data_IF_103832776581
#
_entry.id   IF_103832776581
#
_cell.length_a   1.000
_cell.length_b   1.000
_cell.length_c   1.000
_cell.angle_alpha   90.00
_cell.angle_beta   90.00
_cell.angle_gamma   90.00
#
_symmetry.space_group_name_H-M   'P 1'
#
loop_
_entity.id
_entity.type
_entity.pdbx_description
1 polymer ?
#
# COMPACT_ATOMS: atom_id res chain seq x y z
N UNK A 1 -14.85 3.45 29.47
CA UNK A 1 -13.65 4.17 28.85
C UNK A 1 -13.40 3.64 27.04
N UNK A 2 -13.58 4.82 25.92
CA UNK A 2 -13.72 4.01 24.84
C UNK A 2 -12.20 3.34 24.03
N UNK A 3 -12.24 2.18 23.79
CA UNK A 3 -11.46 1.72 23.38
C UNK A 3 -10.54 2.01 22.02
N UNK A 4 -9.33 2.85 22.35
CA UNK A 4 -8.67 3.91 21.64
C UNK A 4 -8.38 3.58 20.18
N UNK A 5 -7.80 1.86 19.96
CA UNK A 5 -7.89 1.60 18.78
C UNK A 5 -9.32 1.18 17.82
N UNK A 6 -10.07 1.34 18.43
CA UNK A 6 -11.55 1.18 17.49
C UNK A 6 -11.54 2.63 17.14
N UNK A 7 -11.32 3.46 17.49
CA UNK A 7 -11.24 5.11 17.03
C UNK A 7 -10.21 5.21 15.83
N UNK A 8 -9.54 4.09 15.65
CA UNK A 8 -8.77 3.68 13.93
C UNK A 8 -8.99 3.91 13.57
N UNK A 9 -9.85 4.24 12.03
CA UNK A 9 -10.39 3.80 11.01
C UNK A 9 -9.22 3.25 9.96
N UNK A 10 -8.05 3.80 10.04
CA UNK A 10 -7.08 3.46 9.09
C UNK A 10 -5.64 4.02 9.32
N UNK A 11 -5.13 3.52 9.31
CA UNK A 11 -3.60 4.17 9.31
C UNK A 11 -2.15 3.79 8.45
N UNK A 12 -1.86 4.74 8.21
CA UNK A 12 -1.34 4.74 6.57
C UNK A 12 -0.02 5.81 7.17
N UNK A 13 1.32 4.97 6.08
CA UNK A 13 2.76 5.75 6.40
C UNK A 13 3.41 6.87 5.18
N UNK A 14 4.00 7.45 4.96
CA UNK A 14 4.24 7.90 4.40
C UNK A 14 5.71 8.67 4.35
N UNK A 15 6.96 7.84 4.19
CA UNK A 15 8.62 8.56 4.44
C UNK A 15 8.97 9.23 3.89
N UNK A 16 9.11 10.36 3.80
CA UNK A 16 10.15 11.49 2.85
C UNK A 16 11.68 10.68 3.27
N UNK A 17 11.77 10.39 1.89
CA UNK A 17 13.15 9.66 1.31
C UNK A 17 13.99 10.21 0.37
N UNK A 18 15.26 10.00 0.50
CA UNK A 18 15.97 10.38 -0.63
C UNK A 18 16.09 9.36 -1.72
N UNK A 19 15.72 9.27 -3.43
CA UNK A 19 15.73 8.86 -4.21
C UNK A 19 16.81 8.86 -4.65
N UNK A 20 17.75 8.52 -4.15
CA UNK A 20 19.33 8.05 -4.79
C UNK A 20 19.75 7.36 -5.96
N UNK A 21 20.50 7.75 -6.37
CA UNK A 21 21.09 6.91 -7.95
C UNK A 21 21.30 5.42 -7.59
N UNK A 22 22.06 5.23 -6.51
CA UNK A 22 21.89 3.23 -5.95
C UNK A 22 20.57 2.60 -6.22
N UNK A 23 19.41 3.29 -5.66
CA UNK A 23 17.80 3.24 -5.52
C UNK A 23 17.80 2.68 -6.74
N UNK A 24 18.05 3.83 -7.36
CA UNK A 24 17.50 3.89 -9.45
C UNK A 24 18.28 2.71 -9.96
N UNK A 25 19.18 1.93 -9.61
CA UNK A 25 20.04 1.17 -10.76
C UNK A 25 19.13 -0.27 -10.61
N UNK A 26 18.33 -0.95 -9.67
CA UNK A 26 17.87 -2.12 -9.91
C UNK A 26 16.33 -1.87 -9.34
N UNK A 27 15.50 -2.88 -10.25
CA UNK A 27 13.76 -3.02 -9.66
C UNK A 27 13.97 -3.53 -8.85
N UNK A 28 14.60 -3.79 -8.08
CA UNK A 28 14.71 -4.94 -6.68
C UNK A 28 14.75 -3.71 -5.78
N UNK A 29 15.75 -2.88 -5.50
CA UNK A 29 15.53 -1.61 -5.29
C UNK A 29 14.80 -0.56 -5.14
N UNK A 30 14.88 -0.90 -6.21
CA UNK A 30 12.92 0.38 -6.20
C UNK A 30 12.11 -0.15 -5.77
N UNK A 31 11.54 -1.41 -5.72
CA UNK A 31 10.26 -2.29 -5.33
C UNK A 31 10.54 -1.69 -3.20
N UNK A 32 12.03 -2.39 -3.26
CA UNK A 32 11.55 -2.02 -1.75
C UNK A 32 12.20 -0.89 -1.15
N UNK A 33 12.26 0.50 -2.09
CA UNK A 33 12.32 1.76 -1.60
C UNK A 33 10.91 2.23 -1.59
N UNK A 34 10.15 1.92 -2.98
CA UNK A 34 9.08 2.06 -2.11
C UNK A 34 8.04 1.21 -1.12
N UNK A 35 8.04 0.08 -1.28
CA UNK A 35 7.54 -1.12 0.30
C UNK A 35 8.31 0.16 1.55
N UNK A 36 9.48 0.50 1.35
CA UNK A 36 9.60 1.64 2.72
C UNK A 36 8.84 2.75 2.70
N UNK A 37 8.63 3.64 1.65
CA UNK A 37 8.31 5.09 1.67
C UNK A 37 6.91 4.71 1.89
N UNK A 38 6.47 4.22 2.06
CA UNK A 38 4.55 3.55 1.93
C UNK A 38 4.63 2.54 3.66
N UNK A 39 5.74 2.69 3.91
CA UNK A 39 5.68 2.11 5.51
C UNK A 39 4.69 0.73 5.42
N UNK A 40 5.16 -0.13 4.42
CA UNK A 40 4.95 -1.64 4.38
C UNK A 40 6.19 -2.52 4.74
N UNK A 41 6.88 -2.27 4.87
CA UNK A 41 8.49 -2.80 5.62
C UNK A 41 9.05 -1.70 6.72
N UNK A 42 9.75 -2.73 7.47
CA UNK A 42 10.78 -1.55 8.56
C UNK A 42 11.95 -1.88 8.07
N UNK A 43 12.55 -0.38 8.11
CA UNK A 43 14.05 -0.56 8.13
C UNK A 43 14.78 -2.04 8.51
N UNK A 44 15.75 -2.42 7.56
CA UNK A 44 16.44 -3.99 8.02
C UNK A 44 15.36 -5.29 8.31
N UNK A 45 13.72 -5.05 7.47
CA UNK A 45 13.68 -6.52 7.32
C UNK A 45 13.97 -7.02 6.38
N UNK A 46 14.11 -8.25 6.79
CA UNK A 46 14.48 -9.18 6.06
C UNK A 46 13.35 -10.30 5.55
N UNK A 47 12.43 -9.98 6.21
CA UNK A 47 11.16 -10.87 5.53
C UNK A 47 10.96 -10.52 4.17
N UNK A 48 11.17 -11.33 2.73
CA UNK A 48 10.73 -10.81 1.73
C UNK A 48 9.60 -10.64 1.61
N UNK A 49 8.76 -11.30 1.49
CA UNK A 49 7.36 -12.06 1.47
C UNK A 49 6.83 -10.85 0.77
N UNK A 50 6.40 -9.61 1.36
CA UNK A 50 5.67 -8.36 1.06
C UNK A 50 6.51 -7.49 -0.19
N UNK A 51 7.72 -7.95 -0.35
CA UNK A 51 8.14 -7.41 -1.16
C UNK A 51 8.26 -7.86 -2.76
N UNK A 52 8.68 -9.37 -2.60
CA UNK A 52 8.35 -10.52 -3.29
C UNK A 52 6.53 -10.11 -3.99
N UNK A 53 5.50 -10.20 -3.51
CA UNK A 53 4.14 -9.79 -3.61
C UNK A 53 4.24 -8.89 -4.52
N UNK A 54 4.61 -7.35 -4.08
CA UNK A 54 4.37 -6.37 -4.73
C UNK A 54 5.19 -6.96 -6.28
N UNK A 55 6.18 -7.03 -6.05
CA UNK A 55 6.96 -7.24 -7.49
C UNK A 55 6.20 -7.96 -8.30
N UNK A 56 5.28 -9.06 -7.99
CA UNK A 56 4.26 -9.66 -8.76
C UNK A 56 3.35 -9.12 -9.35
N UNK A 57 2.61 -8.33 -7.75
CA UNK A 57 1.72 -7.41 -8.43
C UNK A 57 1.79 -6.12 -9.75
N UNK A 58 3.24 -5.65 -9.34
CA UNK A 58 3.60 -4.78 -9.93
C UNK A 58 3.80 -4.96 -11.62
N UNK A 59 4.64 -6.68 -11.66
CA UNK A 59 4.39 -7.33 -13.04
C UNK A 59 3.59 -7.19 -13.61
N UNK A 60 2.28 -8.03 -12.98
CA UNK A 60 0.87 -8.36 -13.69
C UNK A 60 0.18 -6.87 -14.21
N UNK A 61 0.26 -5.84 -13.13
CA UNK A 61 -0.46 -4.73 -13.67
C UNK A 61 0.34 -3.80 -14.37
N UNK A 62 1.75 -3.61 -14.22
CA UNK A 62 2.41 -3.13 -15.68
C UNK A 62 3.28 -3.44 -16.84
N UNK A 63 2.94 -4.89 -16.74
CA UNK A 63 3.85 -5.61 -17.56
C UNK A 63 3.09 -6.40 -18.24
N UNK A 64 1.53 -6.96 -17.95
CA UNK A 64 0.97 -7.80 -18.35
C UNK A 64 -0.35 -7.31 -18.65
N UNK A 65 -0.17 -5.98 -18.08
CA UNK A 65 -1.96 -4.93 -17.51
C UNK A 65 -3.02 -5.94 -17.81
N UNK A 66 -2.90 -7.09 -16.17
CA UNK A 66 -3.96 -8.28 -16.06
C UNK A 66 -3.85 -8.30 -14.47
N UNK A 67 -4.75 -8.48 -14.02
CA UNK A 67 -5.41 -8.31 -12.78
C UNK A 67 -5.12 -9.88 -12.30
N UNK A 68 -4.25 -10.04 -11.32
CA UNK A 68 -4.37 -11.68 -10.68
C UNK A 68 -4.50 -12.06 -9.60
N UNK A 69 -5.20 -13.43 -9.66
CA UNK A 69 -5.47 -13.77 -8.49
C UNK A 69 -4.36 -14.52 -7.66
N UNK A 70 -4.64 -14.79 -6.62
CA UNK A 70 -3.61 -15.54 -5.71
C UNK A 70 -2.65 -16.50 -6.15
N UNK A 71 -3.12 -17.74 -6.63
CA UNK A 71 -2.90 -18.53 -7.15
C UNK A 71 -1.57 -17.96 -8.29
N UNK A 72 -2.13 -17.02 -9.26
CA UNK A 72 -1.14 -16.54 -10.25
C UNK A 72 0.12 -15.87 -9.76
N UNK A 73 -0.20 -15.31 -8.52
CA UNK A 73 0.96 -14.24 -7.66
C UNK A 73 1.82 -15.28 -6.90
N UNK A 74 1.48 -16.52 -6.61
CA UNK A 74 1.63 -17.55 -5.53
C UNK A 74 3.14 -18.12 -6.61
N UNK A 75 2.57 -18.36 -7.58
CA UNK A 75 3.38 -18.89 -8.68
C UNK A 75 4.14 -18.05 -9.87
N UNK A 76 4.00 -16.54 -9.60
CA UNK A 76 5.16 -16.03 -9.81
C UNK A 76 6.01 -16.15 -8.87
N UNK A 77 5.82 -15.72 -7.87
CA UNK A 77 6.80 -15.81 -6.64
C UNK A 77 7.88 -17.45 -6.72
N UNK A 78 6.65 -18.24 -6.87
CA UNK A 78 7.93 -19.89 -7.16
C UNK A 78 8.40 -19.92 -7.96
N UNK A 79 8.47 -19.25 -9.29
CA UNK A 79 9.20 -19.44 -10.33
C UNK A 79 10.02 -18.28 -9.92
N UNK A 80 10.49 -17.34 -9.23
CA UNK A 80 11.40 -16.65 -8.89
C UNK A 80 12.16 -16.92 -7.80
N UNK A 81 11.84 -18.69 -7.64
CA UNK A 81 12.57 -18.93 -6.10
C UNK A 81 12.14 -18.69 -4.90
N UNK A 82 11.22 -18.15 -4.76
CA UNK A 82 10.08 -17.87 -3.28
C UNK A 82 9.09 -18.64 -3.22
N UNK A 83 9.36 -19.79 -2.10
CA UNK A 83 8.16 -20.38 -1.71
C UNK A 83 7.62 -19.77 -0.42
N UNK A 84 6.30 -19.76 -1.01
CA UNK A 84 5.53 -19.13 -0.17
C UNK A 84 3.71 -19.58 -0.28
N UNK A 85 3.30 -20.06 1.10
CA UNK A 85 1.69 -20.40 0.76
C UNK A 85 0.99 -19.80 0.66
N UNK A 86 0.30 -19.83 -0.48
CA UNK A 86 -1.23 -19.20 -0.49
C UNK A 86 -1.78 -18.23 0.46
N UNK A 87 -1.64 -19.04 1.70
CA UNK A 87 -2.48 -18.11 3.25
C UNK A 87 -1.66 -17.04 2.94
N UNK A 88 -0.10 -17.04 3.38
CA UNK A 88 0.59 -16.22 3.51
C UNK A 88 0.49 -14.98 2.64
N UNK A 89 0.09 -15.11 1.33
CA UNK A 89 0.10 -14.72 0.17
C UNK A 89 -1.26 -13.63 0.30
N UNK A 90 -2.73 -13.90 0.62
CA UNK A 90 -3.99 -13.58 1.19
C UNK A 90 -3.88 -13.25 2.31
N UNK A 91 -2.65 -13.08 3.48
CA UNK A 91 -2.61 -12.23 4.72
C UNK A 91 -1.83 -10.86 4.35
N UNK A 92 -0.83 -10.84 3.30
CA UNK A 92 -0.54 -9.57 2.92
C UNK A 92 -1.28 -8.81 2.10
N UNK A 93 -1.91 -9.54 0.67
CA UNK A 93 -2.75 -9.13 -0.07
C UNK A 93 -4.09 -8.02 1.36
N UNK A 94 -4.25 -8.64 2.16
CA UNK A 94 -5.26 -8.37 3.04
C UNK A 94 -5.00 -6.82 4.01
N UNK A 95 -3.03 -7.07 4.32
CA UNK A 95 -2.49 -5.97 4.97
C UNK A 95 -2.65 -4.84 3.72
N UNK A 96 -2.68 -5.15 2.51
CA UNK A 96 -2.21 -4.15 1.29
C UNK A 96 -3.90 -3.72 0.86
N UNK A 97 -4.83 -4.37 1.24
CA UNK A 97 -6.31 -4.01 1.10
C UNK A 97 -6.71 -3.36 1.95
N UNK A 98 -6.51 -3.24 3.24
CA UNK A 98 -6.48 -2.49 4.70
C UNK A 98 -5.78 -1.20 4.58
N UNK A 99 -4.76 -1.32 3.94
CA UNK A 99 -3.72 0.13 3.76
C UNK A 99 -4.65 0.76 2.39
N UNK A 100 -5.66 0.39 1.65
CA UNK A 100 -6.17 0.83 0.18
C UNK A 100 -5.39 0.57 -0.44
N UNK A 101 -4.35 0.01 -1.24
CA UNK A 101 -3.15 -0.10 -1.51
C UNK A 101 -3.91 -1.20 -3.35
N UNK A 102 -4.59 -2.17 -2.69
CA UNK A 102 -4.84 -2.86 -3.78
C UNK A 102 -6.65 -3.18 -3.34
N UNK A 103 -7.28 -3.29 -4.24
CA UNK A 103 -8.73 -3.85 -4.66
C UNK A 103 -8.90 -5.26 -4.92
N UNK A 104 -9.82 -5.82 -4.86
CA UNK A 104 -10.00 -6.99 -4.93
C UNK A 104 -11.78 -7.30 -5.58
N UNK A 105 -11.73 -7.51 -6.92
CA UNK A 105 -12.65 -7.91 -7.62
C UNK A 105 -12.83 -9.01 -7.81
N UNK A 106 -13.96 -9.76 -7.86
CA UNK A 106 -14.15 -11.60 -7.90
C UNK A 106 -13.18 -12.31 -8.15
N UNK A 107 -11.95 -12.01 -6.87
CA UNK A 107 -11.05 -12.67 -6.37
C UNK A 107 -9.97 -12.30 -7.37
N UNK A 108 -9.84 -11.55 -8.19
CA UNK A 108 -8.35 -10.67 -8.86
C UNK A 108 -7.83 -9.77 -7.82
N UNK A 109 -6.88 -9.51 -7.72
CA UNK A 109 -6.15 -8.15 -6.91
C UNK A 109 -5.95 -6.69 -8.37
N UNK A 110 -6.07 -5.73 -8.12
CA UNK A 110 -5.55 -4.78 -8.99
C UNK A 110 -5.29 -3.30 -7.73
N UNK A 111 -4.62 -2.74 -8.24
CA UNK A 111 -4.13 -1.27 -7.32
C UNK A 111 -5.19 -0.16 -7.84
N UNK A 112 -6.07 0.24 -7.13
CA UNK A 112 -7.05 1.02 -6.94
C UNK A 112 -6.84 2.38 -8.19
N UNK A 113 -8.03 2.49 -9.11
CA UNK A 113 -8.09 3.59 -9.85
C UNK A 113 -7.60 5.00 -9.62
N UNK A 114 -7.43 5.87 -9.74
CA UNK A 114 -8.01 7.43 -9.53
C UNK A 114 -9.04 7.71 -10.13
N UNK A 115 -10.21 8.53 -9.82
CA UNK A 115 -11.06 8.90 -10.83
C UNK A 115 -10.25 9.32 -12.31
N UNK A 116 -9.39 10.01 -12.08
CA UNK A 116 -8.90 10.81 -13.33
C UNK A 116 -8.19 10.05 -14.23
N UNK A 117 -7.28 9.11 -13.17
CA UNK A 117 -6.17 8.34 -13.89
C UNK A 117 -6.39 7.54 -15.41
N UNK A 118 -5.72 6.66 -16.21
CA UNK A 118 -6.00 6.01 -17.71
C UNK A 118 -5.42 4.31 -16.82
N UNK A 119 -5.69 3.83 -17.30
CA UNK A 119 -5.94 2.27 -17.00
C UNK A 119 -4.38 2.08 -16.80
N UNK A 120 -4.24 1.28 -15.99
CA UNK A 120 -3.01 0.94 -15.59
C UNK A 120 -1.72 2.01 -15.09
N UNK A 121 -2.28 3.18 -14.27
CA UNK A 121 -1.84 4.44 -13.96
C UNK A 121 -1.61 4.34 -12.59
N UNK A 122 -0.39 2.78 -11.91
CA UNK A 122 0.37 2.22 -10.43
C UNK A 122 0.29 3.59 -10.14
N UNK A 123 1.18 4.87 -10.83
CA UNK A 123 1.55 6.28 -9.58
C UNK A 123 0.06 6.79 -9.40
N UNK A 124 -0.42 7.51 -10.23
CA UNK A 124 -1.98 8.04 -10.30
C UNK A 124 -2.14 7.45 -8.72
N UNK A 125 -2.98 6.53 -8.88
CA UNK A 125 -3.33 5.50 -7.80
C UNK A 125 -2.76 5.30 -6.14
N UNK A 126 -1.74 5.13 -6.42
CA UNK A 126 -1.38 4.84 -5.05
C UNK A 126 -1.28 6.27 -4.32
N UNK A 127 -0.90 7.17 -5.34
CA UNK A 127 -0.69 9.47 -5.10
C UNK A 127 -1.99 9.46 -4.27
N UNK A 128 -3.28 9.39 -5.17
CA UNK A 128 -4.97 9.81 -5.00
C UNK A 128 -5.17 8.92 -3.81
N UNK A 129 -4.67 7.53 -3.66
CA UNK A 129 -4.85 6.88 -2.16
C UNK A 129 -4.39 7.43 -0.97
N UNK A 130 -3.08 7.92 -1.04
CA UNK A 130 -2.45 8.48 0.20
C UNK A 130 -2.88 9.45 0.36
N UNK A 131 -3.18 10.60 -0.67
CA UNK A 131 -3.43 12.06 -0.74
C UNK A 131 -4.93 12.15 0.03
N UNK A 132 -5.70 11.67 -0.56
CA UNK A 132 -7.45 11.37 -0.08
C UNK A 132 -7.16 10.73 1.66
N UNK A 133 -6.42 9.92 1.85
CA UNK A 133 -6.75 9.05 3.46
C UNK A 133 -6.07 10.60 3.79
N UNK A 134 -4.87 11.03 3.87
CA UNK A 134 -4.33 12.34 4.40
C UNK A 134 -5.63 13.81 4.40
N UNK A 135 -6.15 13.69 3.57
CA UNK A 135 -6.73 14.65 3.59
C UNK A 135 -8.43 14.25 4.48
N UNK A 136 -8.55 13.48 4.34
CA UNK A 136 -9.83 12.86 5.44
C UNK A 136 -9.31 13.01 7.06
N UNK A 137 -8.03 12.27 7.17
CA UNK A 137 -7.30 12.53 8.35
C UNK A 137 -7.42 14.13 9.24
N UNK A 138 -6.68 14.87 8.38
CA UNK A 138 -6.31 16.08 8.82
C UNK A 138 -8.18 16.71 9.01
N UNK A 139 -8.57 16.24 7.67
CA UNK A 139 -9.94 17.00 8.28
C UNK A 139 -11.12 16.78 9.73
N UNK A 140 -10.52 15.55 10.08
CA UNK A 140 -11.18 15.42 11.86
C UNK A 140 -10.48 15.93 12.66
N UNK A 141 -9.02 15.83 12.14
CA UNK A 141 -8.46 16.60 13.22
C UNK A 141 -8.85 18.26 13.20
N UNK A 142 -8.81 18.81 12.09
CA UNK A 142 -9.11 20.60 12.04
C UNK A 142 -10.76 20.60 12.84
N UNK A 143 -11.97 19.66 12.29
CA UNK A 143 -12.88 19.75 13.59
C UNK A 143 -12.43 19.31 15.07
N UNK A 144 -11.79 18.52 15.63
CA UNK A 144 -11.21 18.15 17.05
C UNK A 144 -10.68 19.87 17.26
N UNK A 145 -10.25 20.11 16.58
CA UNK A 145 -9.10 21.58 17.46
C UNK A 145 -10.56 22.81 17.22
N UNK A 146 -10.99 23.10 15.96
CA UNK A 146 -12.31 23.52 16.38
C UNK A 146 -13.17 23.60 17.71
N UNK A 147 -13.38 22.46 17.99
CA UNK A 147 -13.82 21.70 19.35
C UNK A 147 -13.02 22.14 20.48
N UNK A 148 -12.16 21.95 20.52
CA UNK A 148 -11.61 21.99 21.49
C UNK A 148 -11.36 24.29 22.16
N UNK A 149 -10.81 24.50 20.72
CA UNK A 149 -10.93 25.81 20.85
C UNK A 149 -12.07 26.38 21.31
N UNK A 150 -13.51 25.89 21.38
CA UNK A 150 -14.54 26.64 21.81
C UNK A 150 -14.61 26.45 23.27
N UNK A 151 -14.05 25.41 23.89
CA UNK A 151 -13.98 24.75 25.05
C UNK A 151 -13.22 25.95 26.10
N UNK A 152 -12.24 26.44 25.33
CA UNK A 152 -10.58 27.25 26.14
C UNK A 152 -11.28 28.45 26.16
N UNK A 153 -12.16 28.62 25.32
CA UNK A 153 -13.16 30.41 25.10
C UNK A 153 -14.40 30.14 26.09
N UNK A 154 -14.71 29.59 26.90
CA UNK A 154 -15.49 29.80 28.24
C UNK A 154 -15.31 29.57 29.09
#
# INVERSE_FOLDING_TARGET
MIPEASLIESEFVVRDMQLTKEVRMTKKSLIRWIALSLGLISPNESRKTMLDLLEALFYFQLSEGKEPDVHELTEYMRKNGREVSEKTVFYHLLQLKKAGLVKRNKGRYSFPQSPEAEKGDVASSIEYTYKRNSEEAFRKIKEALVVLSRMYRK
#
